data_IF_047533915058
#
_entry.id   IF_047533915058
#
_cell.length_a   1.000
_cell.length_b   1.000
_cell.length_c   1.000
_cell.angle_alpha   90.00
_cell.angle_beta   90.00
_cell.angle_gamma   90.00
#
_symmetry.space_group_name_H-M   'P 1'
#
loop_
_entity.id
_entity.type
_entity.pdbx_description
1 polymer ?
#
# COMPACT_ATOMS: atom_id res chain seq x y z
N UNK A 1 -5.96 -6.79 -5.10
CA UNK A 1 -6.92 -5.82 -4.81
C UNK A 1 -7.85 -5.73 -5.44
N UNK A 2 -8.73 -5.38 -4.57
CA UNK A 2 -10.69 -5.78 -4.93
C UNK A 2 -10.62 -4.92 -6.20
N UNK A 3 -11.60 -5.48 -7.15
CA UNK A 3 -11.68 -4.72 -8.31
C UNK A 3 -12.96 -3.68 -7.70
N UNK A 4 -12.67 -2.69 -8.49
CA UNK A 4 -13.58 -1.46 -8.33
C UNK A 4 -15.08 -1.74 -8.53
N UNK A 5 -16.47 -0.96 -7.61
CA UNK A 5 -17.52 -1.37 -8.23
C UNK A 5 -17.75 -0.20 -8.70
N UNK A 6 -18.45 -0.05 -10.16
CA UNK A 6 -18.39 1.91 -10.17
C UNK A 6 -19.71 2.16 -9.54
N UNK A 7 -20.90 1.93 -9.34
CA UNK A 7 -22.01 1.56 -8.73
C UNK A 7 -21.65 1.98 -7.28
N UNK A 8 -21.45 0.94 -6.73
CA UNK A 8 -20.94 1.11 -5.18
C UNK A 8 -19.57 1.92 -4.16
N UNK A 9 -18.90 1.90 -5.26
CA UNK A 9 -17.83 2.55 -4.67
C UNK A 9 -17.04 4.07 -5.66
N UNK A 10 -18.36 4.62 -6.20
CA UNK A 10 -17.99 6.04 -6.69
C UNK A 10 -19.02 6.86 -5.96
N UNK A 11 -18.79 7.80 -5.60
CA UNK A 11 -19.41 9.01 -4.75
C UNK A 11 -19.20 10.61 -4.92
N UNK A 12 -20.13 11.28 -5.26
CA UNK A 12 -20.20 12.40 -5.46
C UNK A 12 -19.55 12.89 -4.05
N UNK A 13 -18.75 14.01 -4.50
CA UNK A 13 -18.65 15.19 -2.34
C UNK A 13 -19.28 15.44 -2.35
N UNK A 14 -20.19 15.56 -2.70
CA UNK A 14 -21.98 16.38 -2.01
C UNK A 14 -22.65 15.27 -1.05
N UNK A 15 -22.63 14.01 -1.65
CA UNK A 15 -23.00 12.99 -1.21
C UNK A 15 -22.37 12.41 -0.15
N UNK A 16 -21.10 12.46 -0.34
CA UNK A 16 -19.94 12.25 1.13
C UNK A 16 -20.15 12.86 1.85
N UNK A 17 -20.04 14.52 1.81
CA UNK A 17 -20.20 15.11 2.66
C UNK A 17 -21.87 15.45 3.11
N UNK A 18 -22.38 14.91 2.73
CA UNK A 18 -23.85 14.37 3.52
C UNK A 18 -24.36 13.36 4.57
N UNK A 19 -23.01 12.62 4.06
CA UNK A 19 -23.15 11.52 4.82
C UNK A 19 -21.89 10.51 5.39
N UNK A 20 -20.74 11.27 5.91
CA UNK A 20 -19.74 10.96 6.42
C UNK A 20 -19.47 9.79 7.22
N UNK A 21 -20.36 9.60 8.32
CA UNK A 21 -19.94 9.04 9.16
C UNK A 21 -20.32 7.50 8.34
N UNK A 22 -21.68 7.52 7.89
CA UNK A 22 -22.10 6.15 7.14
C UNK A 22 -21.23 5.49 6.48
N UNK A 23 -20.95 6.32 5.08
CA UNK A 23 -19.59 5.86 4.11
C UNK A 23 -17.76 5.59 5.32
N UNK A 24 -17.77 6.72 6.36
CA UNK A 24 -16.92 5.64 6.82
C UNK A 24 -16.80 4.34 7.24
N UNK A 25 -17.70 4.46 8.17
CA UNK A 25 -18.23 2.83 8.72
C UNK A 25 -18.42 2.09 7.70
N UNK A 26 -19.05 2.19 6.33
CA UNK A 26 -18.31 1.45 5.06
C UNK A 26 -17.23 1.35 4.45
N UNK A 27 -16.62 1.57 4.96
CA UNK A 27 -14.88 1.82 4.05
C UNK A 27 -14.44 1.13 5.09
N UNK A 28 -14.70 1.06 6.56
CA UNK A 28 -14.01 0.27 7.60
C UNK A 28 -14.63 -1.35 7.63
N UNK A 29 -15.80 -1.51 7.48
CA UNK A 29 -16.44 -2.59 7.28
C UNK A 29 -15.90 -3.57 6.04
N UNK A 30 -16.23 -2.91 4.87
CA UNK A 30 -15.92 -3.84 3.94
C UNK A 30 -14.17 -3.96 3.72
N UNK A 31 -13.65 -2.99 3.94
CA UNK A 31 -12.59 -2.76 3.07
C UNK A 31 -12.07 -2.41 1.72
N UNK A 32 -12.88 -1.57 1.49
CA UNK A 32 -13.04 -1.49 -0.18
C UNK A 32 -13.02 0.27 -0.60
N UNK A 33 -12.15 0.49 -1.48
CA UNK A 33 -12.00 1.95 -1.50
C UNK A 33 -12.72 2.68 -2.16
N UNK A 34 -13.26 4.01 -1.52
CA UNK A 34 -14.13 4.64 -2.91
C UNK A 34 -13.37 5.91 -3.45
N UNK A 35 -13.83 5.91 -4.89
CA UNK A 35 -13.90 6.95 -5.17
C UNK A 35 -14.74 8.27 -5.23
N UNK A 36 -13.68 9.57 -4.66
CA UNK A 36 -14.96 10.36 -4.69
C UNK A 36 -14.52 11.51 -5.85
N UNK A 37 -16.27 12.12 -6.69
CA UNK A 37 -15.86 12.83 -7.82
C UNK A 37 -16.92 14.44 -7.39
N UNK A 38 -15.82 15.23 -8.69
CA UNK A 38 -16.78 16.37 -8.34
C UNK A 38 -16.93 16.65 -9.77
N UNK A 39 -18.08 17.34 -10.11
CA UNK A 39 -18.68 17.30 -11.65
C UNK A 39 -18.39 15.94 -12.55
N UNK A 40 -18.80 14.75 -11.91
CA UNK A 40 -18.26 13.53 -13.04
C UNK A 40 -16.31 13.26 -12.96
N UNK A 41 -15.52 14.00 -12.41
CA UNK A 41 -14.30 14.05 -12.56
C UNK A 41 -14.02 13.10 -11.42
N UNK A 42 -13.33 11.78 -10.89
CA UNK A 42 -12.23 11.96 -9.59
C UNK A 42 -11.51 12.76 -9.51
N UNK A 43 -11.44 12.91 -7.78
CA UNK A 43 -10.79 14.21 -7.63
C UNK A 43 -10.06 13.60 -6.25
N UNK A 44 -10.67 11.94 -5.16
CA UNK A 44 -9.73 11.65 -4.25
C UNK A 44 -10.07 10.32 -4.62
N UNK A 45 -9.38 9.76 -3.64
CA UNK A 45 -9.70 8.08 -3.01
C UNK A 45 -9.71 7.93 -1.64
N UNK A 46 -10.93 7.88 -0.85
CA UNK A 46 -10.97 7.29 0.28
C UNK A 46 -10.62 5.86 0.66
N UNK A 47 -9.75 5.70 0.97
CA UNK A 47 -9.03 4.27 1.65
C UNK A 47 -9.07 4.25 3.65
N UNK A 48 -9.65 2.86 4.48
CA UNK A 48 -9.33 2.20 5.54
C UNK A 48 -7.59 2.73 5.70
N UNK A 49 -7.15 3.75 7.16
CA UNK A 49 -6.22 4.04 7.88
C UNK A 49 -5.21 2.16 7.59
N UNK A 50 -5.73 1.20 8.23
CA UNK A 50 -5.40 0.03 7.65
C UNK A 50 -4.80 -0.71 6.87
N UNK A 51 -5.42 -0.78 5.56
CA UNK A 51 -4.88 -1.54 3.78
C UNK A 51 -4.40 -0.17 3.62
N UNK A 52 -4.56 1.25 4.00
CA UNK A 52 -3.76 2.38 3.26
C UNK A 52 -2.23 1.79 3.91
N UNK A 53 -2.19 1.68 4.95
CA UNK A 53 -0.67 0.73 5.81
C UNK A 53 -0.28 -0.04 5.52
N UNK A 54 -0.78 -1.21 5.07
CA UNK A 54 -0.86 -2.30 4.45
C UNK A 54 -0.35 -2.22 3.09
N UNK A 55 -1.18 -0.84 2.05
CA UNK A 55 -0.71 -0.96 0.99
C UNK A 55 1.17 -0.21 0.93
N UNK A 56 1.50 0.55 1.91
CA UNK A 56 2.77 1.43 2.36
C UNK A 56 3.58 0.05 2.25
N UNK A 57 3.54 -0.85 3.70
CA UNK A 57 4.40 -1.64 3.80
C UNK A 57 4.66 -2.81 2.48
N UNK A 58 3.32 -3.50 1.96
CA UNK A 58 3.72 -4.02 0.63
C UNK A 58 4.91 -3.21 -0.40
N UNK A 59 4.84 -2.27 -0.64
CA UNK A 59 5.59 -1.25 -1.87
C UNK A 59 6.64 -1.02 -0.97
N UNK A 60 7.17 -0.49 -0.28
CA UNK A 60 8.73 -0.80 0.74
C UNK A 60 8.99 -1.91 0.23
N UNK A 61 7.80 -3.81 0.59
CA UNK A 61 8.91 -4.92 0.36
C UNK A 61 8.75 -5.23 -1.03
N UNK A 62 8.07 -4.70 -1.73
CA UNK A 62 8.47 -4.47 -3.02
C UNK A 62 9.49 -4.05 -4.21
N UNK A 63 9.82 -2.49 -3.40
CA UNK A 63 11.10 -1.93 -3.69
C UNK A 63 12.41 -3.02 -3.24
N UNK A 64 12.06 -2.82 -2.19
CA UNK A 64 13.12 -3.69 -1.43
C UNK A 64 13.72 -5.20 -2.34
N UNK A 65 12.84 -5.79 -2.40
CA UNK A 65 12.96 -7.19 -3.81
C UNK A 65 13.43 -6.91 -4.90
N UNK A 66 12.79 -5.84 -5.71
CA UNK A 66 13.16 -4.89 -6.86
C UNK A 66 14.80 -4.46 -6.38
N UNK A 67 15.20 -3.92 -5.69
CA UNK A 67 17.01 -3.48 -5.48
C UNK A 67 17.74 -4.66 -5.27
N UNK A 68 16.80 -6.15 -4.61
CA UNK A 68 17.77 -6.66 -4.44
C UNK A 68 17.86 -7.62 -5.82
N UNK A 69 17.28 -7.93 -6.63
CA UNK A 69 16.82 -8.40 -7.36
C UNK A 69 17.97 -7.93 -8.57
N UNK A 70 18.00 -6.27 -8.75
CA UNK A 70 19.29 -5.95 -9.50
C UNK A 70 20.62 -6.19 -9.22
N UNK A 71 20.75 -5.94 -7.86
CA UNK A 71 21.85 -6.21 -6.95
C UNK A 71 22.58 -7.68 -7.63
N UNK A 72 21.57 -8.81 -7.53
CA UNK A 72 22.15 -9.99 -7.84
C UNK A 72 22.23 -9.85 -9.44
N UNK A 73 21.40 -9.33 -10.07
CA UNK A 73 21.84 -9.56 -12.39
C UNK A 73 23.22 -8.64 -11.71
N UNK A 74 23.58 -7.74 -11.23
CA UNK A 74 24.47 -6.99 -11.36
C UNK A 74 25.95 -7.43 -10.61
N UNK A 75 26.38 -8.80 -10.26
CA UNK A 75 26.92 -9.23 -9.14
C UNK A 75 27.07 -8.78 -8.23
N UNK A 76 26.59 -8.24 -7.41
CA UNK A 76 26.90 -7.21 -6.20
C UNK A 76 26.41 -7.99 -4.86
N UNK A 77 26.06 -9.68 -5.33
CA UNK A 77 25.24 -10.13 -3.87
C UNK A 77 26.50 -11.18 -3.55
N UNK A 78 26.47 -11.35 -1.87
CA UNK A 78 27.60 -11.94 -1.57
C UNK A 78 27.02 -13.64 -0.77
N UNK A 79 28.11 -14.38 -1.30
CA UNK A 79 27.81 -15.34 -0.47
C UNK A 79 27.58 -15.84 1.21
N UNK A 80 26.18 -16.49 1.53
CA UNK A 80 25.88 -17.10 2.52
C UNK A 80 27.00 -17.12 3.53
N UNK A 81 27.84 -17.68 3.67
CA UNK A 81 29.49 -17.68 4.76
C UNK A 81 29.62 -16.74 5.03
N UNK A 82 29.78 -15.68 4.08
CA UNK A 82 30.84 -14.23 3.84
C UNK A 82 29.89 -13.41 4.79
N UNK A 83 28.07 -13.17 4.44
CA UNK A 83 27.24 -12.39 5.16
C UNK A 83 27.59 -12.80 6.74
N UNK A 84 27.18 -14.46 6.75
CA UNK A 84 27.43 -14.31 7.92
C UNK A 84 28.36 -14.37 9.29
N UNK A 85 29.68 -14.22 8.39
CA UNK A 85 30.61 -13.73 8.86
C UNK A 85 30.89 -12.72 9.22
N UNK A 86 30.00 -11.68 8.43
CA UNK A 86 30.16 -10.21 8.66
C UNK A 86 29.71 -9.89 9.35
N UNK A 87 28.00 -10.44 9.98
CA UNK A 87 27.48 -10.22 10.76
C UNK A 87 27.68 -10.54 12.21
N UNK A 88 27.99 -11.77 12.29
CA UNK A 88 29.30 -12.51 13.79
C UNK A 88 30.19 -11.15 14.08
N UNK A 89 30.52 -10.46 13.52
CA UNK A 89 32.17 -9.65 14.10
C UNK A 89 31.74 -8.74 14.28
N UNK A 90 30.06 -7.93 14.15
CA UNK A 90 30.21 -6.87 14.25
C UNK A 90 29.64 -6.92 16.17
N UNK A 91 29.06 -8.11 16.27
CA UNK A 91 28.92 -8.42 17.68
C UNK A 91 29.69 -8.18 18.69
N UNK A 92 31.12 -8.51 18.47
CA UNK A 92 32.26 -8.80 19.11
C UNK A 92 32.70 -7.52 19.25
N UNK A 93 32.43 -6.06 18.76
CA UNK A 93 32.40 -4.85 19.39
C UNK A 93 31.85 -4.51 20.91
#
# INVERSE_FOLDING_TARGET
>A
MTKLRVDEDIRPLSDFRAGIASFVKQINETHRPMVLTQRGRGVAVLVGVHEYQKMQQRLELLEDIYRAEAQIEAGEGVPHAEAKNQLLSQLRQ
#
